data_IF_555056821155
#
_entry.id   IF_555056821155
#
_cell.length_a   1.000
_cell.length_b   1.000
_cell.length_c   1.000
_cell.angle_alpha   90.00
_cell.angle_beta   90.00
_cell.angle_gamma   90.00
#
_symmetry.space_group_name_H-M   'P 1'
#
loop_
_entity.id
_entity.type
_entity.pdbx_description
1 polymer ?
#
# COMPACT_ATOMS: atom_id res chain seq x y z
N UNK A 1 -9.40 -0.09 -40.17
CA UNK A 1 -8.44 -1.30 -39.53
C UNK A 1 -7.20 -0.41 -39.12
N UNK A 2 -6.75 0.05 -37.53
CA UNK A 2 -6.08 0.34 -37.22
C UNK A 2 -5.61 0.32 -36.04
N UNK A 3 -4.38 -0.64 -35.24
CA UNK A 3 -4.53 -1.65 -34.03
C UNK A 3 -4.51 -0.91 -32.93
N UNK A 4 -5.37 -1.62 -31.80
CA UNK A 4 -5.06 -1.73 -30.49
C UNK A 4 -4.14 -1.31 -29.60
N UNK A 5 -3.87 0.15 -29.06
CA UNK A 5 -2.46 0.45 -28.64
C UNK A 5 -2.33 -0.44 -27.45
N UNK A 6 -2.08 -1.46 -26.82
CA UNK A 6 -1.69 -2.49 -25.69
C UNK A 6 -1.02 -0.98 -24.88
N UNK A 7 -1.77 -0.99 -24.18
CA UNK A 7 -1.87 -0.27 -22.54
C UNK A 7 -0.69 0.76 -22.25
N UNK A 8 -1.01 1.81 -22.20
CA UNK A 8 -0.41 2.85 -21.99
C UNK A 8 0.14 2.83 -20.31
N UNK A 9 1.23 3.26 -19.86
CA UNK A 9 1.75 3.09 -18.76
C UNK A 9 0.49 3.16 -17.65
N UNK A 10 0.28 2.39 -16.86
CA UNK A 10 -0.59 3.19 -15.27
C UNK A 10 0.12 3.61 -14.39
N UNK A 11 0.20 4.89 -14.49
CA UNK A 11 0.12 5.39 -13.35
C UNK A 11 0.31 4.72 -11.68
N UNK A 12 1.21 5.03 -11.53
CA UNK A 12 1.92 3.99 -9.83
C UNK A 12 1.27 5.04 -8.93
N UNK A 13 0.01 4.20 -7.88
CA UNK A 13 -0.36 5.51 -6.88
C UNK A 13 -0.31 4.71 -5.55
N UNK A 14 0.29 5.64 -4.67
CA UNK A 14 -0.01 5.21 -3.78
C UNK A 14 -1.44 4.44 -2.92
N UNK A 15 -1.50 3.29 -1.86
CA UNK A 15 -2.38 2.49 -1.94
C UNK A 15 -3.05 2.69 -0.13
N UNK A 16 -3.69 3.39 -0.08
CA UNK A 16 -4.09 3.24 1.38
C UNK A 16 -5.27 2.53 1.76
N UNK A 17 -5.10 1.76 3.20
CA UNK A 17 -6.58 0.38 3.44
C UNK A 17 -6.41 0.92 4.88
N UNK A 18 -7.79 0.75 5.69
CA UNK A 18 -7.73 -0.07 6.77
C UNK A 18 -7.74 -1.56 7.31
N UNK A 19 -6.93 -1.58 7.37
CA UNK A 19 -6.18 -2.97 7.83
C UNK A 19 -6.65 -4.08 9.18
N UNK A 20 -7.35 -4.67 9.03
CA UNK A 20 -7.67 -5.63 10.35
C UNK A 20 -6.17 -5.82 11.03
N UNK A 21 -6.71 -5.13 12.54
CA UNK A 21 -5.13 -5.54 13.08
C UNK A 21 -4.29 -7.13 12.79
N UNK A 22 -4.44 -8.18 12.81
CA UNK A 22 -4.12 -8.88 13.30
C UNK A 22 -3.77 -9.71 11.59
N UNK A 23 -3.75 -9.05 10.61
CA UNK A 23 -3.14 -9.10 9.37
C UNK A 23 -1.94 -8.03 9.08
N UNK A 24 -1.39 -6.68 10.01
CA UNK A 24 -1.14 -6.47 9.57
C UNK A 24 0.45 -6.64 8.83
N UNK A 25 0.86 -8.15 9.79
CA UNK A 25 2.10 -8.86 9.29
C UNK A 25 2.00 -9.31 7.71
N UNK A 26 0.75 -9.78 7.17
CA UNK A 26 0.50 -10.25 5.77
C UNK A 26 0.14 -8.96 5.16
N UNK A 27 -0.22 -7.94 5.79
CA UNK A 27 0.42 -6.75 4.63
C UNK A 27 1.36 -5.97 4.33
N UNK A 28 2.00 -6.07 5.43
CA UNK A 28 3.52 -6.11 5.57
C UNK A 28 4.50 -6.69 4.30
N UNK A 29 4.06 -7.68 4.22
CA UNK A 29 4.91 -8.18 2.91
C UNK A 29 4.45 -8.36 1.48
N UNK A 30 3.53 -7.23 1.70
CA UNK A 30 3.32 -6.66 0.30
C UNK A 30 3.82 -5.22 0.09
N UNK A 31 4.21 -4.15 1.55
CA UNK A 31 4.92 -3.24 1.19
C UNK A 31 4.21 -2.36 1.79
N UNK A 32 2.71 -2.82 2.46
CA UNK A 32 2.08 -2.01 3.47
C UNK A 32 3.17 -1.66 4.49
N UNK A 33 3.29 -0.39 4.95
CA UNK A 33 3.34 0.22 5.97
C UNK A 33 2.72 0.61 7.09
N UNK A 34 1.98 -0.04 8.55
CA UNK A 34 1.46 0.87 9.67
C UNK A 34 1.37 2.29 9.73
N UNK A 35 0.69 2.72 9.55
CA UNK A 35 -0.02 4.76 9.95
C UNK A 35 -0.74 4.36 11.43
N UNK A 36 -0.59 5.16 12.24
CA UNK A 36 -0.53 5.87 13.36
C UNK A 36 -1.31 4.78 14.39
N UNK A 37 -2.03 4.82 15.14
CA UNK A 37 -2.32 4.00 16.71
C UNK A 37 -4.09 3.12 16.01
N UNK A 38 -4.10 2.00 16.86
CA UNK A 38 -4.72 0.94 16.29
C UNK A 38 -6.28 1.51 16.85
N UNK A 39 -8.02 1.16 16.44
CA UNK A 39 -8.92 2.04 16.49
C UNK A 39 -9.57 0.81 16.61
N UNK A 40 -10.58 0.42 17.19
CA UNK A 40 -12.20 -0.28 16.98
C UNK A 40 -12.99 0.19 15.76
N UNK A 41 -13.73 -1.08 14.95
CA UNK A 41 -14.21 -1.01 14.20
C UNK A 41 -14.96 -2.17 14.12
N UNK A 42 -16.26 -2.28 13.87
CA UNK A 42 -17.13 -3.04 14.33
C UNK A 42 -16.91 -4.32 15.47
N UNK A 43 -15.74 -3.70 16.62
CA UNK A 43 -15.15 -4.37 17.58
C UNK A 43 -14.14 -4.98 17.50
N UNK A 44 -13.83 -5.12 15.90
CA UNK A 44 -12.58 -5.68 15.68
C UNK A 44 -11.05 -4.66 15.50
N UNK A 45 -10.14 -4.85 16.05
CA UNK A 45 -9.00 -3.95 16.08
C UNK A 45 -8.67 -3.79 14.67
N UNK A 46 -8.27 -2.42 14.21
CA UNK A 46 -7.93 -2.32 12.94
C UNK A 46 -6.70 -0.92 12.67
N UNK A 47 -5.94 -0.64 11.65
CA UNK A 47 -5.15 0.13 11.85
C UNK A 47 -4.88 0.90 10.40
N UNK A 48 -4.69 1.98 10.48
CA UNK A 48 -4.30 2.37 8.59
C UNK A 48 -3.29 1.69 8.10
N UNK A 49 -3.08 1.48 7.13
CA UNK A 49 -1.65 1.31 6.59
C UNK A 49 -1.53 1.55 4.83
N UNK A 50 -0.10 2.04 4.32
CA UNK A 50 0.23 2.34 3.25
C UNK A 50 0.91 1.84 2.88
N UNK A 51 1.02 2.02 1.13
CA UNK A 51 1.60 1.42 0.30
C UNK A 51 2.38 2.38 -0.54
N UNK A 52 3.39 2.97 -0.65
CA UNK A 52 4.19 4.31 -1.03
C UNK A 52 3.86 4.04 -2.94
N UNK A 53 3.67 4.85 -3.61
CA UNK A 53 3.62 4.42 -5.46
C UNK A 53 5.06 4.68 -5.84
N UNK A 54 5.64 4.59 -5.14
CA UNK A 54 7.46 5.32 -5.15
C UNK A 54 7.86 4.53 -4.17
N UNK A 55 8.45 3.15 -4.01
CA UNK A 55 9.51 2.84 -2.79
C UNK A 55 10.97 4.42 -3.23
N UNK A 56 10.93 4.76 -1.93
CA UNK A 56 11.80 5.76 -1.68
C UNK A 56 13.03 4.76 -2.29
N UNK A 57 13.85 5.71 -3.52
CA UNK A 57 15.41 4.61 -3.96
C UNK A 57 16.30 4.51 -3.17
N UNK A 58 16.60 3.47 -2.45
CA UNK A 58 17.81 3.21 -1.45
C UNK A 58 18.57 4.58 -1.92
N UNK A 59 19.02 5.07 -0.64
CA UNK A 59 19.73 6.04 -0.35
C UNK A 59 21.24 5.67 -1.39
N UNK A 60 21.62 6.52 -2.35
CA UNK A 60 22.40 6.22 -3.25
C UNK A 60 24.10 6.51 -2.67
N UNK A 61 24.21 7.58 -0.86
CA UNK A 61 24.77 7.86 -0.42
C UNK A 61 25.54 6.76 0.32
N UNK A 62 25.84 5.43 0.32
CA UNK A 62 26.33 4.23 1.07
C UNK A 62 26.86 3.19 -0.17
#
# INVERSE_FOLDING_TARGET
>A
SAYLIAGAPRERVAIRISAQAHLENFYATHGFLAQGDYYLEDGIRHLEMLRPAVFPEPDKSK
#
